data_IF_147517723500
#
_entry.id   IF_147517723500
#
_cell.length_a   1.000
_cell.length_b   1.000
_cell.length_c   1.000
_cell.angle_alpha   90.00
_cell.angle_beta   90.00
_cell.angle_gamma   90.00
#
_symmetry.space_group_name_H-M   'P 1'
#
loop_
_entity.id
_entity.type
_entity.pdbx_description
1 polymer ?
#
# COMPACT_ATOMS: atom_id res chain seq x y z
N UNK A 1 -9.46 -4.93 9.82
CA UNK A 1 -10.29 -5.37 8.60
C UNK A 1 -9.27 -5.93 7.99
N UNK A 2 -9.85 -6.96 7.45
CA UNK A 2 -8.78 -7.35 6.01
C UNK A 2 -8.47 -6.78 4.94
N UNK A 3 -9.04 -5.45 4.50
CA UNK A 3 -8.82 -4.48 3.78
C UNK A 3 -7.52 -3.51 3.71
N UNK A 4 -7.45 -3.50 5.13
CA UNK A 4 -6.30 -2.53 5.17
C UNK A 4 -4.51 -2.94 5.10
N UNK A 5 -4.68 -4.36 4.57
CA UNK A 5 -3.22 -4.74 3.22
C UNK A 5 -3.56 -4.56 1.96
N UNK A 6 -4.77 -3.60 1.73
CA UNK A 6 -4.57 -3.31 0.41
C UNK A 6 -4.29 -1.79 0.65
N UNK A 7 -3.96 -0.69 1.73
CA UNK A 7 -3.71 0.97 1.77
C UNK A 7 -2.54 0.57 2.60
N UNK A 8 -1.63 0.94 2.12
CA UNK A 8 -0.18 1.08 2.48
C UNK A 8 0.09 2.26 3.19
N UNK A 9 0.68 2.70 4.07
CA UNK A 9 1.60 4.22 5.21
C UNK A 9 2.71 3.95 4.80
N UNK A 10 3.68 2.87 4.81
CA UNK A 10 4.76 2.85 4.33
C UNK A 10 5.25 1.40 3.84
N UNK A 11 6.58 1.13 3.02
CA UNK A 11 6.97 0.16 2.56
C UNK A 11 7.92 -1.06 3.41
N UNK A 12 7.75 -0.13 4.92
CA UNK A 12 8.07 -0.85 5.87
C UNK A 12 7.40 -2.64 6.54
N UNK A 13 8.42 -3.23 6.28
CA UNK A 13 7.70 -4.76 6.78
C UNK A 13 7.74 -4.50 8.07
N UNK A 14 6.41 -4.20 8.45
CA UNK A 14 5.94 -4.34 10.04
C UNK A 14 4.69 -4.06 9.59
N UNK A 15 3.99 -5.21 10.50
CA UNK A 15 2.50 -5.30 10.82
C UNK A 15 1.73 -6.31 11.77
N UNK A 16 0.62 -6.31 11.41
CA UNK A 16 0.06 -7.73 11.76
C UNK A 16 0.71 -9.26 11.87
N UNK A 17 0.86 -9.54 10.51
CA UNK A 17 1.79 -10.81 10.15
C UNK A 17 3.14 -10.77 10.67
N UNK A 18 3.83 -10.24 11.12
CA UNK A 18 5.13 -10.32 11.78
C UNK A 18 5.74 -8.80 11.37
N UNK A 19 7.24 -8.87 11.53
CA UNK A 19 8.23 -8.11 10.93
C UNK A 19 9.03 -8.44 9.48
N UNK A 20 10.24 -7.69 9.34
CA UNK A 20 11.12 -8.39 8.63
C UNK A 20 12.07 -9.74 8.41
N UNK A 21 12.12 -10.06 9.68
CA UNK A 21 12.98 -11.12 10.02
C UNK A 21 11.71 -12.17 10.05
N UNK A 22 10.91 -11.79 10.72
CA UNK A 22 9.65 -13.11 10.63
C UNK A 22 9.38 -13.26 9.03
N UNK A 23 9.46 -12.35 8.36
CA UNK A 23 8.82 -12.70 6.65
C UNK A 23 10.51 -13.09 6.46
N UNK A 24 11.41 -12.83 6.37
CA UNK A 24 12.68 -13.44 5.93
C UNK A 24 13.17 -14.75 6.22
N UNK A 25 12.40 -15.09 7.83
CA UNK A 25 12.67 -16.72 8.25
C UNK A 25 11.18 -17.89 7.30
N UNK A 26 10.13 -16.91 7.22
CA UNK A 26 9.29 -17.63 6.67
C UNK A 26 9.59 -17.95 5.13
N UNK A 27 10.20 -17.20 4.22
CA UNK A 27 10.43 -17.24 2.80
C UNK A 27 12.02 -18.15 2.79
N UNK A 28 12.82 -18.35 4.00
CA UNK A 28 13.90 -19.13 3.71
C UNK A 28 12.85 -20.84 4.20
N UNK A 29 12.27 -20.96 5.24
CA UNK A 29 10.94 -22.09 4.82
C UNK A 29 10.71 -22.74 4.30
N UNK A 30 10.02 -21.54 3.31
CA UNK A 30 9.47 -22.21 2.15
C UNK A 30 9.99 -22.51 0.85
N UNK A 31 11.66 -21.93 0.65
CA UNK A 31 12.47 -21.99 -0.04
C UNK A 31 13.21 -23.70 0.24
N UNK A 32 13.49 -23.51 1.53
CA UNK A 32 14.01 -24.99 1.83
C UNK A 32 13.38 -26.43 1.75
N UNK A 33 11.84 -25.87 1.60
CA UNK A 33 10.85 -26.83 1.19
C UNK A 33 10.17 -26.83 -0.50
N UNK A 34 10.83 -26.54 -1.13
CA UNK A 34 11.28 -26.11 -2.59
C UNK A 34 9.56 -25.52 -3.10
N UNK A 35 9.05 -24.54 -1.94
CA UNK A 35 8.15 -24.23 -2.55
C UNK A 35 8.46 -22.27 -2.55
N UNK A 36 7.91 -21.91 -3.79
CA UNK A 36 8.28 -20.14 -4.17
C UNK A 36 7.37 -19.60 -3.28
N UNK A 37 7.85 -18.44 -3.10
CA UNK A 37 6.92 -17.16 -1.90
C UNK A 37 6.62 -16.00 -3.74
N UNK A 38 5.21 -15.69 -3.49
CA UNK A 38 4.76 -14.25 -4.55
C UNK A 38 4.19 -13.57 -3.08
N UNK A 39 4.86 -12.50 -3.39
CA UNK A 39 4.20 -11.13 -2.41
C UNK A 39 3.54 -10.22 -3.07
N UNK A 40 2.35 -9.91 -2.97
CA UNK A 40 1.20 -8.93 -3.26
C UNK A 40 1.52 -7.71 -2.97
N UNK A 41 2.29 -7.01 -3.99
CA UNK A 41 2.79 -5.68 -3.62
C UNK A 41 1.38 -4.31 -4.14
N UNK A 42 0.90 -3.54 -3.36
CA UNK A 42 0.63 -2.70 -3.73
C UNK A 42 0.76 -1.46 -4.18
N UNK A 43 1.38 -1.17 -5.13
CA UNK A 43 2.08 0.36 -5.66
C UNK A 43 1.04 1.09 -6.60
N UNK A 44 0.15 1.01 -6.67
CA UNK A 44 -0.79 1.85 -7.80
C UNK A 44 -1.69 3.32 -6.55
N UNK A 45 -1.46 3.09 -5.38
CA UNK A 45 -2.27 4.24 -4.29
C UNK A 45 -1.54 3.71 -2.93
N UNK A 46 -1.60 4.50 -2.03
CA UNK A 46 -1.40 4.97 -0.74
C UNK A 46 -2.64 4.89 0.22
N UNK A 47 -2.66 4.58 1.84
CA UNK A 47 -3.89 4.63 2.49
C UNK A 47 -4.82 5.62 2.32
N UNK A 48 -6.38 5.61 2.67
CA UNK A 48 -6.64 6.91 2.36
C UNK A 48 -7.10 7.31 3.65
N UNK A 49 -7.37 8.93 3.79
CA UNK A 49 -7.11 9.71 5.33
C UNK A 49 -6.25 9.50 6.12
N UNK A 50 -5.98 9.56 7.42
CA UNK A 50 -5.32 9.86 7.90
C UNK A 50 -4.89 8.96 9.61
N UNK A 51 -3.76 8.79 10.10
CA UNK A 51 -3.64 7.73 11.17
C UNK A 51 -2.30 7.48 11.62
N UNK A 52 -2.27 6.29 12.17
CA UNK A 52 -0.63 5.68 12.11
C UNK A 52 -1.01 4.18 11.85
N UNK A 53 0.31 3.80 10.81
CA UNK A 53 -0.42 2.60 10.05
C UNK A 53 0.26 1.67 11.49
N UNK A 54 -0.02 0.31 11.05
CA UNK A 54 0.50 -0.75 11.96
C UNK A 54 1.56 -0.86 12.18
N UNK A 55 2.81 -0.64 11.04
CA UNK A 55 3.93 -0.25 11.83
C UNK A 55 4.17 0.57 12.14
N UNK A 56 3.70 1.48 12.88
CA UNK A 56 3.94 2.84 13.57
C UNK A 56 3.86 4.08 12.68
N UNK A 57 4.33 4.32 11.38
CA UNK A 57 4.11 5.46 10.51
C UNK A 57 2.99 6.23 10.68
N UNK A 58 3.03 7.35 11.07
CA UNK A 58 2.35 8.59 11.48
C UNK A 58 1.99 8.68 9.70
N UNK A 59 0.04 9.18 9.24
CA UNK A 59 0.13 9.44 7.68
C UNK A 59 -0.97 10.71 7.47
N UNK A 60 -1.30 11.37 6.78
CA UNK A 60 -2.06 11.61 5.95
C UNK A 60 -2.05 11.72 4.67
N UNK A 61 -3.59 12.26 3.93
CA UNK A 61 -3.95 11.26 2.74
C UNK A 61 -3.30 11.18 1.90
N UNK A 62 -2.22 12.61 1.53
CA UNK A 62 -1.47 12.57 0.63
C UNK A 62 0.04 13.22 0.94
N UNK A 63 0.28 12.90 2.31
CA UNK A 63 1.63 13.04 3.09
C UNK A 63 2.29 11.80 3.44
N UNK A 64 3.31 11.38 3.49
CA UNK A 64 3.37 9.52 3.84
C UNK A 64 4.95 10.01 4.06
N UNK A 65 5.54 10.66 5.46
CA UNK A 65 6.81 10.90 5.64
C UNK A 65 7.95 9.73 5.11
N UNK A 66 8.96 9.96 4.55
CA UNK A 66 10.09 9.65 4.42
C UNK A 66 9.74 7.95 3.11
N UNK A 67 8.48 8.86 2.20
CA UNK A 67 8.04 7.99 1.10
C UNK A 67 7.04 8.49 0.29
N UNK A 68 6.47 9.82 0.52
CA UNK A 68 5.98 10.08 -0.44
C UNK A 68 5.15 11.45 -0.14
N UNK A 69 5.25 12.41 -0.79
CA UNK A 69 4.21 13.80 -0.17
C UNK A 69 3.38 14.11 -1.21
N UNK A 70 2.64 15.33 -1.45
CA UNK A 70 1.57 15.41 -2.29
C UNK A 70 2.23 15.83 -3.82
N UNK A 71 2.82 15.93 -4.17
CA UNK A 71 3.75 16.14 -5.30
C UNK A 71 4.40 15.21 -5.91
N UNK A 72 4.20 14.03 -5.58
CA UNK A 72 3.98 12.63 -5.96
C UNK A 72 3.19 11.63 -6.21
N UNK A 73 1.89 12.53 -6.06
CA UNK A 73 0.78 11.94 -6.38
C UNK A 73 0.14 12.68 -7.38
N UNK A 74 -1.03 11.89 -8.36
CA UNK A 74 -1.64 12.63 -9.24
C UNK A 74 -3.22 13.50 -8.77
N UNK A 75 -2.95 14.55 -9.78
CA UNK A 75 -4.18 16.02 -9.27
C UNK A 75 -5.51 15.52 -9.38
N UNK A 76 -5.53 14.14 -10.12
CA UNK A 76 -7.79 13.89 -9.87
C UNK A 76 -7.67 13.24 -8.46
N UNK A 77 -8.03 14.37 -7.52
CA UNK A 77 -8.73 13.95 -6.85
C UNK A 77 -10.12 13.23 -6.57
N UNK A 78 -10.79 12.89 -7.19
CA UNK A 78 -11.91 12.14 -6.79
C UNK A 78 -12.16 10.52 -7.49
N UNK A 79 -12.85 10.34 -7.37
CA UNK A 79 -13.37 8.34 -7.52
C UNK A 79 -13.31 8.10 -8.83
N UNK A 80 -12.84 7.54 -9.15
CA UNK A 80 -13.02 6.92 -10.73
C UNK A 80 -14.30 6.49 -11.07
N UNK A 81 -14.97 7.23 -11.61
CA UNK A 81 -16.52 7.67 -12.25
C UNK A 81 -16.71 6.71 -13.71
N UNK A 82 -15.86 6.57 -14.60
CA UNK A 82 -15.82 5.85 -15.94
C UNK A 82 -15.25 4.81 -16.35
N UNK A 83 -14.94 3.81 -16.17
CA UNK A 83 -13.99 2.50 -16.24
C UNK A 83 -13.61 2.41 -17.78
N UNK A 84 -14.70 3.04 -18.72
CA UNK A 84 -14.84 2.86 -20.13
C UNK A 84 -13.48 4.50 -20.49
N UNK A 85 -12.98 5.04 -19.62
CA UNK A 85 -12.27 6.16 -19.78
C UNK A 85 -10.82 5.81 -19.15
N UNK A 86 -9.61 5.87 -19.93
CA UNK A 86 -8.59 5.51 -19.91
C UNK A 86 -7.85 6.66 -18.65
N UNK A 87 -7.99 7.70 -19.10
CA UNK A 87 -7.99 8.68 -18.28
C UNK A 87 -8.03 8.84 -17.01
N UNK A 88 -9.66 8.77 -16.66
CA UNK A 88 -10.27 8.26 -15.53
C UNK A 88 -9.70 7.23 -14.59
N UNK A 89 -9.43 6.14 -15.12
CA UNK A 89 -9.22 4.94 -14.19
C UNK A 89 -7.69 4.95 -14.00
N UNK A 90 -6.38 5.90 -14.45
CA UNK A 90 -5.31 5.19 -14.69
C UNK A 90 -4.97 6.81 -13.48
N UNK A 91 -5.66 8.02 -13.35
CA UNK A 91 -5.29 9.34 -13.01
C UNK A 91 -6.00 9.68 -11.92
N UNK A 92 -7.15 9.07 -11.78
CA UNK A 92 -8.68 9.32 -10.47
C UNK A 92 -8.18 8.39 -9.51
N UNK A 93 -8.55 8.77 -8.23
CA UNK A 93 -8.73 7.76 -6.69
C UNK A 93 -9.45 6.58 -7.17
N UNK A 94 -8.81 5.40 -6.80
CA UNK A 94 -9.90 3.81 -6.88
C UNK A 94 -10.60 4.20 -5.55
N UNK A 95 -11.11 4.77 -5.02
CA UNK A 95 -12.35 4.69 -4.08
C UNK A 95 -11.62 5.60 -3.07
N UNK A 96 -11.07 6.38 -3.29
CA UNK A 96 -10.50 7.53 -2.72
C UNK A 96 -9.56 7.26 -2.12
N UNK A 97 -8.53 6.52 -2.65
CA UNK A 97 -7.05 5.63 -2.47
C UNK A 97 -6.32 7.21 -2.81
N UNK A 98 -5.40 7.18 -2.25
CA UNK A 98 -4.25 8.08 -2.06
C UNK A 98 -3.47 8.08 -3.33
#
# INVERSE_FOLDING_TARGET
QWWTSYQPVSYRIAGRLGDRDSFAAMVESCHAAGVKVVADAVINHMAAGSGTGTGGTSYTKYDYPGTFRDQDFHTCRKDIANYGDRGDVQNCELVGLA
#
